data_IF_477503187255
#
_entry.id   IF_477503187255
#
_cell.length_a   1.000
_cell.length_b   1.000
_cell.length_c   1.000
_cell.angle_alpha   90.00
_cell.angle_beta   90.00
_cell.angle_gamma   90.00
#
_symmetry.space_group_name_H-M   'P 1'
#
loop_
_entity.id
_entity.type
_entity.pdbx_description
1 polymer ?
#
# COMPACT_ATOMS: atom_id res chain seq x y z
N UNK A 1 -3.03 -12.27 34.13
CA UNK A 1 -2.08 -12.58 34.71
C UNK A 1 -0.58 -12.69 32.98
N UNK A 2 0.38 -12.11 33.60
CA UNK A 2 1.35 -12.30 32.76
C UNK A 2 2.49 -13.94 32.27
N UNK A 3 2.70 -13.85 30.99
CA UNK A 3 3.33 -14.91 30.56
C UNK A 3 5.12 -14.78 31.16
N UNK A 4 5.35 -16.14 32.12
CA UNK A 4 6.56 -16.01 32.76
C UNK A 4 7.53 -16.70 31.37
N UNK A 5 7.16 -18.01 31.28
CA UNK A 5 8.01 -18.56 30.79
C UNK A 5 7.43 -19.63 29.46
N UNK A 6 7.60 -19.63 28.39
CA UNK A 6 7.10 -20.76 27.23
C UNK A 6 8.37 -21.98 27.09
N UNK A 7 7.99 -23.11 27.31
CA UNK A 7 8.98 -24.18 26.98
C UNK A 7 8.66 -25.08 26.10
N UNK A 8 9.45 -25.46 25.13
CA UNK A 8 9.15 -26.61 23.95
C UNK A 8 9.93 -27.68 24.25
N UNK A 9 9.13 -29.08 24.54
CA UNK A 9 9.51 -30.16 24.43
C UNK A 9 9.24 -31.50 22.93
N UNK A 10 10.48 -31.82 22.38
CA UNK A 10 10.66 -32.93 21.31
C UNK A 10 10.31 -32.01 20.42
N UNK A 11 11.62 -30.48 20.15
CA UNK A 11 11.52 -30.25 18.97
C UNK A 11 13.32 -30.34 18.73
N UNK A 12 13.43 -31.45 18.32
CA UNK A 12 14.92 -31.81 17.83
C UNK A 12 15.26 -30.65 16.45
N UNK A 13 15.01 -30.94 15.71
CA UNK A 13 14.92 -29.89 14.75
C UNK A 13 14.98 -28.30 14.59
N UNK A 14 13.88 -28.16 15.12
CA UNK A 14 13.34 -26.63 15.17
C UNK A 14 13.67 -25.83 16.57
N UNK A 15 15.17 -25.17 16.48
CA UNK A 15 15.17 -24.81 17.93
C UNK A 15 13.74 -23.67 18.66
N UNK A 16 14.28 -23.67 19.90
CA UNK A 16 13.05 -23.28 20.57
C UNK A 16 13.03 -21.43 20.71
N UNK A 17 14.41 -20.90 19.95
CA UNK A 17 14.12 -20.05 19.90
C UNK A 17 13.72 -19.21 18.13
N UNK A 18 13.37 -20.41 17.37
CA UNK A 18 12.60 -20.07 16.10
C UNK A 18 11.15 -20.55 16.32
N UNK A 19 10.87 -21.35 17.39
CA UNK A 19 9.72 -21.54 17.60
C UNK A 19 8.79 -20.10 17.99
N UNK A 20 9.33 -19.65 19.20
CA UNK A 20 8.94 -18.33 19.79
C UNK A 20 8.40 -17.18 19.16
N UNK A 21 9.86 -17.38 18.10
CA UNK A 21 9.77 -15.93 17.07
C UNK A 21 8.63 -16.05 16.35
N UNK A 22 8.44 -17.17 15.55
CA UNK A 22 7.86 -17.31 13.88
C UNK A 22 6.39 -18.07 14.43
N UNK A 23 6.44 -19.07 16.02
CA UNK A 23 4.92 -19.84 16.12
C UNK A 23 4.37 -18.75 17.21
N UNK A 24 5.10 -18.24 18.20
CA UNK A 24 4.23 -17.35 18.74
C UNK A 24 4.58 -15.90 18.64
N UNK A 25 3.63 -15.23 18.06
CA UNK A 25 3.97 -13.77 17.66
C UNK A 25 2.99 -13.03 18.69
N UNK A 26 1.96 -13.94 19.68
CA UNK A 26 0.93 -12.71 20.23
C UNK A 26 1.16 -13.08 21.44
N UNK A 27 1.42 -14.36 21.72
CA UNK A 27 1.91 -14.83 23.23
C UNK A 27 3.32 -14.58 23.36
N UNK A 28 3.60 -14.12 24.24
CA UNK A 28 5.53 -13.36 24.34
C UNK A 28 5.51 -13.58 25.77
N UNK A 29 6.69 -14.28 25.92
CA UNK A 29 7.43 -14.35 27.50
C UNK A 29 8.17 -13.49 27.92
N UNK A 30 8.34 -13.17 29.45
CA UNK A 30 8.77 -11.96 29.52
C UNK A 30 10.60 -12.28 29.22
N UNK A 31 11.11 -11.07 28.91
CA UNK A 31 12.69 -10.97 28.10
C UNK A 31 13.21 -10.11 29.12
N UNK A 32 14.53 -11.04 29.14
CA UNK A 32 15.90 -10.01 30.35
C UNK A 32 16.43 -8.59 29.82
N UNK A 33 15.85 -8.28 28.93
CA UNK A 33 16.36 -6.88 28.77
C UNK A 33 15.49 -6.23 29.14
N UNK A 34 16.21 -5.12 30.73
CA UNK A 34 15.39 -4.27 30.91
C UNK A 34 14.69 -3.46 30.16
N UNK A 35 13.29 -3.72 30.66
CA UNK A 35 12.07 -2.56 30.54
C UNK A 35 11.48 -2.54 29.37
N UNK A 36 11.76 -2.67 27.89
CA UNK A 36 11.67 -2.38 26.78
C UNK A 36 10.77 -3.31 26.33
N UNK A 37 10.10 -4.21 27.34
CA UNK A 37 9.52 -5.61 26.13
C UNK A 37 8.44 -5.50 27.43
N UNK A 38 7.12 -5.63 27.54
CA UNK A 38 6.38 -5.64 28.52
C UNK A 38 6.06 -7.24 28.05
N UNK A 39 5.74 -8.45 29.03
CA UNK A 39 5.45 -9.83 28.68
C UNK A 39 3.71 -9.54 27.77
N UNK A 40 3.53 -10.54 27.38
CA UNK A 40 1.65 -10.17 27.23
C UNK A 40 0.62 -10.50 27.91
N UNK A 41 0.40 -10.70 28.51
CA UNK A 41 -1.11 -11.32 29.32
C UNK A 41 -1.43 -12.49 28.33
N UNK A 42 -1.64 -13.43 29.61
CA UNK A 42 -2.23 -14.44 28.65
C UNK A 42 -4.19 -14.22 28.47
N UNK A 43 -4.02 -14.81 27.03
CA UNK A 43 -5.33 -14.63 26.35
C UNK A 43 -5.79 -15.65 25.74
N UNK A 44 -7.01 -16.56 25.60
CA UNK A 44 -7.10 -18.30 25.50
C UNK A 44 -7.11 -17.99 23.97
N UNK A 45 -7.63 -17.18 23.50
CA UNK A 45 -7.88 -17.07 21.63
C UNK A 45 -6.50 -16.92 21.06
N UNK A 46 -5.77 -16.18 21.49
CA UNK A 46 -4.05 -15.51 21.28
C UNK A 46 -3.23 -16.80 21.27
N UNK A 47 -3.50 -17.80 22.48
CA UNK A 47 -2.99 -18.46 22.41
C UNK A 47 -3.18 -19.96 21.86
N UNK A 48 -4.57 -19.96 21.54
CA UNK A 48 -5.29 -20.89 20.42
C UNK A 48 -5.02 -20.58 18.94
N UNK A 49 -4.92 -19.18 18.52
CA UNK A 49 -4.13 -18.77 17.00
C UNK A 49 -2.44 -19.03 17.29
N UNK A 50 -1.51 -18.52 18.07
CA UNK A 50 0.05 -19.32 18.15
C UNK A 50 0.19 -20.59 17.83
N UNK A 51 -0.96 -21.84 18.68
CA UNK A 51 -0.67 -22.80 18.53
C UNK A 51 -0.96 -23.47 16.57
N UNK A 52 -1.66 -22.93 16.23
CA UNK A 52 -1.79 -22.93 14.54
C UNK A 52 -0.63 -22.32 14.12
N UNK A 53 -0.62 -21.52 14.21
CA UNK A 53 1.06 -20.61 13.93
C UNK A 53 2.44 -21.10 14.26
N UNK A 54 2.51 -22.00 15.60
CA UNK A 54 3.25 -23.28 15.81
C UNK A 54 3.55 -24.01 14.66
N UNK A 55 2.20 -24.78 14.60
CA UNK A 55 2.41 -26.05 13.23
C UNK A 55 2.70 -25.12 11.82
N UNK A 56 2.27 -24.47 11.60
CA UNK A 56 2.42 -23.53 10.23
C UNK A 56 3.58 -23.22 10.18
N UNK A 57 4.49 -22.64 11.42
CA UNK A 57 5.90 -22.72 11.30
C UNK A 57 6.27 -24.28 10.77
N UNK A 58 6.35 -25.00 11.41
CA UNK A 58 6.74 -26.60 11.01
C UNK A 58 6.38 -26.83 9.47
N UNK A 59 5.38 -26.80 9.50
CA UNK A 59 4.69 -26.62 8.11
C UNK A 59 5.55 -25.92 7.02
N UNK A 60 5.95 -24.66 7.44
CA UNK A 60 6.77 -24.41 6.52
C UNK A 60 7.97 -24.73 6.12
N UNK A 61 8.53 -25.11 7.63
CA UNK A 61 10.01 -26.06 7.11
C UNK A 61 10.30 -27.65 6.20
N UNK A 62 8.78 -27.99 5.83
CA UNK A 62 8.59 -28.88 5.77
C UNK A 62 8.11 -30.20 6.51
N UNK A 63 7.91 -29.91 7.31
CA UNK A 63 7.27 -30.89 8.74
C UNK A 63 5.94 -31.13 8.83
N UNK A 64 5.09 -31.56 7.61
CA UNK A 64 3.63 -31.87 7.47
C UNK A 64 3.18 -32.60 8.30
N UNK A 65 3.92 -33.56 9.14
CA UNK A 65 3.22 -34.05 10.23
C UNK A 65 3.29 -33.95 11.48
N UNK A 66 4.14 -32.70 11.65
CA UNK A 66 4.29 -31.74 12.81
C UNK A 66 2.81 -31.80 13.72
N UNK A 67 2.49 -32.05 15.10
CA UNK A 67 1.62 -32.44 15.81
C UNK A 67 1.95 -31.56 17.42
N UNK A 68 1.11 -31.16 18.24
CA UNK A 68 1.09 -30.39 19.38
C UNK A 68 0.53 -31.91 20.36
N UNK A 69 1.14 -32.73 21.05
CA UNK A 69 1.04 -34.21 21.39
C UNK A 69 0.33 -33.49 22.58
N UNK A 70 0.85 -33.15 23.92
CA UNK A 70 0.29 -32.01 24.62
C UNK A 70 0.70 -30.48 25.23
N UNK A 71 -0.26 -29.63 25.85
CA UNK A 71 0.04 -28.56 26.28
C UNK A 71 -0.53 -28.65 27.41
N UNK A 72 0.71 -27.79 28.29
CA UNK A 72 -0.57 -27.12 29.62
C UNK A 72 -0.10 -25.49 30.58
N UNK A 73 -0.49 -25.21 30.74
CA UNK A 73 -0.32 -23.97 31.15
C UNK A 73 -0.78 -23.92 32.68
N UNK A 74 0.31 -23.66 33.37
CA UNK A 74 0.67 -23.72 34.72
C UNK A 74 0.56 -22.35 35.07
N UNK A 75 -0.01 -21.87 36.64
CA UNK A 75 0.60 -20.89 37.19
C UNK A 75 1.49 -20.82 38.41
N UNK A 76 2.49 -19.71 38.41
CA UNK A 76 3.43 -19.74 39.46
C UNK A 76 3.46 -18.55 40.11
N UNK A 77 3.90 -17.99 40.84
CA UNK A 77 4.25 -16.64 41.87
C UNK A 77 4.31 -15.57 40.89
N UNK A 78 5.18 -15.99 39.84
CA UNK A 78 5.57 -14.82 38.61
C UNK A 78 5.12 -14.71 37.33
N UNK A 79 3.90 -15.67 36.70
CA UNK A 79 3.00 -15.44 36.10
C UNK A 79 2.58 -16.81 35.58
N UNK A 80 2.07 -17.35 34.38
CA UNK A 80 2.11 -18.66 33.58
C UNK A 80 3.21 -19.29 32.88
N UNK A 81 3.84 -20.26 33.14
CA UNK A 81 4.37 -21.31 32.68
C UNK A 81 3.65 -22.24 31.41
N UNK A 82 3.98 -21.71 30.44
CA UNK A 82 3.64 -22.63 28.87
C UNK A 82 4.47 -24.12 28.58
N UNK A 83 4.18 -25.16 28.69
CA UNK A 83 4.80 -26.38 27.93
C UNK A 83 4.10 -27.03 27.36
N UNK A 84 4.60 -26.92 25.84
CA UNK A 84 4.09 -27.61 25.21
C UNK A 84 5.22 -28.91 24.30
N UNK A 85 4.28 -30.02 24.26
CA UNK A 85 4.85 -31.51 24.00
C UNK A 85 4.63 -31.73 22.38
N UNK A 86 5.95 -31.39 21.92
CA UNK A 86 5.70 -31.67 19.96
C UNK A 86 6.05 -33.30 19.62
N UNK A 87 5.72 -33.48 18.31
CA UNK A 87 5.84 -34.53 17.74
C UNK A 87 6.12 -33.48 16.30
N UNK A 88 7.73 -33.61 16.09
CA UNK A 88 8.26 -33.02 14.45
C UNK A 88 7.71 -33.98 13.27
N UNK A 89 7.58 -35.31 13.59
CA UNK A 89 7.68 -36.10 12.43
C UNK A 89 9.09 -35.84 11.39
N UNK A 90 8.72 -36.44 10.28
CA UNK A 90 9.66 -36.50 9.28
C UNK A 90 9.89 -35.39 8.21
N UNK A 91 10.91 -34.88 7.97
CA UNK A 91 10.63 -33.63 6.91
C UNK A 91 10.08 -34.27 5.70
N UNK A 92 9.91 -33.59 5.16
CA UNK A 92 9.07 -33.70 3.41
C UNK A 92 9.57 -33.02 2.41
N UNK A 93 10.06 -33.39 1.33
CA UNK A 93 10.52 -32.84 -0.36
C UNK A 93 9.37 -32.65 -1.12
N UNK A 94 9.47 -31.83 -1.79
CA UNK A 94 8.46 -32.06 -3.19
C UNK A 94 9.25 -32.87 -4.19
N UNK A 95 7.94 -33.94 -4.51
CA UNK A 95 8.28 -34.80 -5.70
C UNK A 95 7.67 -34.17 -6.99
N UNK A 96 6.87 -34.82 -8.11
CA UNK A 96 6.43 -34.46 -8.95
C UNK A 96 5.02 -33.44 -9.02
N UNK A 97 5.25 -32.12 -9.67
CA UNK A 97 4.50 -31.65 -9.37
C UNK A 97 3.69 -31.55 -11.13
N UNK A 98 2.35 -32.19 -11.04
CA UNK A 98 1.11 -32.45 -12.13
C UNK A 98 0.58 -31.22 -12.22
N UNK A 99 0.42 -30.21 -13.30
CA UNK A 99 -0.82 -29.57 -13.22
C UNK A 99 -2.23 -30.14 -14.27
N UNK A 100 -3.51 -30.21 -13.94
CA UNK A 100 -4.54 -30.94 -14.79
C UNK A 100 -5.58 -29.66 -14.95
N UNK A 101 -6.21 -29.57 -16.16
CA UNK A 101 -7.29 -28.90 -16.43
C UNK A 101 -7.40 -26.81 -16.67
N UNK A 102 -5.71 -26.63 -16.95
CA UNK A 102 -4.91 -25.88 -17.41
C UNK A 102 -4.75 -25.69 -18.99
N UNK A 103 -6.35 -25.01 -19.38
CA UNK A 103 -5.97 -25.09 -21.28
C UNK A 103 -5.71 -23.69 -21.79
N UNK A 104 -5.72 -22.15 -20.75
CA UNK A 104 -4.95 -21.27 -21.11
C UNK A 104 -3.76 -21.26 -21.28
N UNK A 105 -3.32 -21.52 -19.89
CA UNK A 105 -1.78 -21.79 -19.57
C UNK A 105 -0.89 -22.89 -19.87
N UNK A 106 0.30 -22.30 -20.08
CA UNK A 106 0.44 -23.97 -20.72
C UNK A 106 1.42 -24.16 -18.99
N UNK A 107 1.70 -25.77 -18.92
CA UNK A 107 2.00 -26.31 -17.50
C UNK A 107 3.51 -25.48 -17.20
N UNK A 108 4.57 -25.18 -17.88
CA UNK A 108 5.53 -24.72 -18.03
C UNK A 108 5.88 -22.77 -17.56
N UNK A 109 4.59 -22.56 -18.17
CA UNK A 109 4.61 -21.24 -17.72
C UNK A 109 3.75 -21.12 -15.78
N UNK A 110 2.87 -22.28 -15.72
CA UNK A 110 2.38 -22.05 -14.36
C UNK A 110 3.29 -22.41 -13.42
N UNK A 111 4.56 -23.42 -13.56
CA UNK A 111 5.37 -24.15 -13.07
C UNK A 111 6.51 -22.83 -12.70
N UNK A 112 6.70 -22.02 -13.66
CA UNK A 112 7.65 -20.81 -13.01
C UNK A 112 7.29 -20.15 -12.98
N UNK A 113 5.56 -19.51 -11.94
CA UNK A 113 5.00 -18.75 -11.49
C UNK A 113 5.03 -19.33 -10.07
N UNK A 114 4.45 -20.60 -9.95
CA UNK A 114 5.18 -21.44 -8.77
C UNK A 114 5.63 -21.38 -7.99
N UNK A 115 6.82 -21.52 -9.05
CA UNK A 115 8.58 -21.63 -8.22
C UNK A 115 9.26 -22.11 -7.37
N UNK A 116 8.27 -23.72 -7.19
CA UNK A 116 8.72 -25.01 -6.44
C UNK A 116 9.22 -25.90 -7.48
N UNK A 117 10.43 -26.42 -7.13
CA UNK A 117 10.83 -27.62 -7.70
C UNK A 117 11.27 -29.04 -7.20
N UNK A 118 10.82 -30.47 -7.75
CA UNK A 118 11.20 -31.48 -7.39
C UNK A 118 12.60 -31.67 -6.63
N UNK A 119 12.59 -31.93 -5.50
CA UNK A 119 13.69 -31.68 -4.46
C UNK A 119 13.45 -30.15 -3.40
N UNK A 120 12.58 -29.67 -3.69
CA UNK A 120 12.50 -28.70 -2.72
C UNK A 120 11.94 -29.17 -1.95
N UNK A 121 12.38 -28.19 -0.12
CA UNK A 121 11.74 -28.69 0.67
C UNK A 121 10.20 -28.43 0.79
N UNK A 122 9.37 -29.41 0.92
CA UNK A 122 7.86 -29.02 0.86
C UNK A 122 7.19 -28.22 2.18
N UNK A 123 7.79 -27.20 1.58
CA UNK A 123 6.52 -25.78 2.58
C UNK A 123 5.47 -25.89 2.12
N UNK A 124 4.57 -26.53 2.65
CA UNK A 124 3.15 -26.29 2.55
C UNK A 124 2.50 -25.16 2.76
N UNK A 125 2.63 -24.00 3.41
CA UNK A 125 2.03 -23.10 3.72
C UNK A 125 2.46 -21.97 3.00
N UNK A 126 3.91 -21.98 1.96
CA UNK A 126 4.41 -20.82 1.48
C UNK A 126 3.66 -21.66 -0.11
N UNK A 127 3.62 -22.80 -0.26
CA UNK A 127 3.09 -23.72 -1.47
C UNK A 127 1.70 -23.20 -1.69
N UNK A 128 0.70 -23.11 -0.67
CA UNK A 128 -0.45 -22.99 -0.58
C UNK A 128 -0.67 -21.82 -1.02
N UNK A 129 -0.61 -20.62 -0.49
CA UNK A 129 0.24 -19.33 -1.03
C UNK A 129 0.44 -18.84 -2.22
N UNK A 130 1.18 -19.55 -2.69
CA UNK A 130 1.71 -19.48 -4.93
C UNK A 130 0.65 -20.21 -4.91
N UNK A 131 -0.30 -20.92 -4.81
CA UNK A 131 -1.07 -21.56 -5.46
C UNK A 131 -2.58 -20.54 -5.57
N UNK A 132 -2.61 -19.75 -4.63
CA UNK A 132 -3.95 -18.90 -4.63
C UNK A 132 -4.56 -19.15 -3.16
N UNK A 133 -4.49 -20.08 -2.47
CA UNK A 133 -5.16 -20.67 -1.26
C UNK A 133 -5.17 -19.48 -0.07
N UNK A 134 -5.93 -19.90 1.05
CA UNK A 134 -5.79 -18.75 2.15
C UNK A 134 -5.50 -17.25 1.77
N UNK A 135 -6.25 -16.88 0.39
CA UNK A 135 -6.17 -15.20 0.23
C UNK A 135 -4.99 -15.40 -0.61
N UNK A 136 -3.94 -15.82 -1.46
CA UNK A 136 -2.86 -15.79 -1.92
C UNK A 136 -1.90 -14.86 -1.73
N UNK A 137 -1.05 -14.36 -2.22
CA UNK A 137 0.22 -13.23 -2.28
C UNK A 137 -0.27 -11.77 -2.41
N UNK A 138 -0.26 -10.91 -1.27
CA UNK A 138 -0.20 -9.60 -1.59
C UNK A 138 0.01 -8.72 -2.60
N UNK A 139 1.18 -9.60 -3.70
CA UNK A 139 1.65 -9.30 -4.88
C UNK A 139 0.98 -9.51 -5.98
N UNK A 140 -0.13 -9.96 -5.40
CA UNK A 140 -0.92 -11.15 -6.76
C UNK A 140 -0.24 -11.84 -7.82
N UNK A 141 0.69 -12.77 -6.84
CA UNK A 141 2.09 -13.41 -7.59
C UNK A 141 1.67 -14.82 -7.64
N UNK A 142 0.32 -15.42 -6.94
CA UNK A 142 -0.11 -16.61 -7.02
C UNK A 142 -0.91 -17.09 -8.56
N UNK A 143 -0.93 -18.45 -8.46
CA UNK A 143 -1.97 -19.11 -9.60
C UNK A 143 -3.07 -18.18 -9.66
N UNK A 144 -3.53 -18.49 -8.56
CA UNK A 144 -5.32 -18.46 -8.70
C UNK A 144 -5.27 -16.73 -9.54
N UNK A 145 -4.79 -15.64 -8.43
CA UNK A 145 -4.83 -14.26 -8.88
C UNK A 145 -4.48 -14.03 -10.72
N UNK A 146 -3.61 -15.00 -11.10
CA UNK A 146 -3.17 -14.75 -12.61
C UNK A 146 -4.79 -15.14 -13.39
N UNK A 147 -5.00 -16.13 -12.79
CA UNK A 147 -6.46 -16.95 -13.40
C UNK A 147 -7.50 -14.93 -12.94
N UNK A 148 -7.80 -14.96 -12.16
CA UNK A 148 -8.70 -13.49 -11.82
C UNK A 148 -8.33 -12.47 -12.51
N UNK A 149 -6.77 -12.19 -12.77
CA UNK A 149 -6.37 -10.91 -13.15
C UNK A 149 -6.72 -10.88 -15.24
N UNK A 150 -6.97 -11.95 -15.63
CA UNK A 150 -7.71 -12.34 -17.20
C UNK A 150 -9.31 -12.91 -17.24
N UNK A 151 -9.65 -12.48 -16.45
CA UNK A 151 -11.30 -12.43 -16.18
C UNK A 151 -11.78 -13.87 -15.74
N UNK A 152 -11.00 -14.54 -15.23
CA UNK A 152 -11.36 -15.81 -15.10
C UNK A 152 -12.30 -16.06 -13.12
N UNK A 153 -13.01 -15.68 -12.98
CA UNK A 153 -13.36 -15.07 -11.47
C UNK A 153 -13.67 -16.81 -10.99
N UNK A 154 -14.16 -17.01 -11.82
CA UNK A 154 -14.63 -18.27 -11.04
C UNK A 154 -13.74 -19.36 -11.46
N UNK A 155 -12.44 -19.52 -11.28
CA UNK A 155 -11.48 -20.19 -11.57
C UNK A 155 -11.17 -20.96 -10.47
N UNK A 156 -11.30 -22.60 -10.21
CA UNK A 156 -10.81 -22.88 -8.50
C UNK A 156 -9.46 -23.12 -9.15
N UNK A 157 -8.32 -23.37 -8.37
CA UNK A 157 -7.00 -23.73 -8.29
C UNK A 157 -6.91 -24.76 -7.24
N UNK A 158 -6.84 -26.33 -7.29
CA UNK A 158 -6.67 -26.51 -6.14
C UNK A 158 -5.56 -27.88 -5.80
N UNK A 159 -4.46 -27.41 -4.73
CA UNK A 159 -3.55 -28.73 -4.76
C UNK A 159 -4.07 -29.63 -4.03
N UNK A 160 -3.58 -30.86 -4.70
CA UNK A 160 -3.84 -31.99 -3.96
C UNK A 160 -2.70 -33.00 -4.07
N UNK A 161 -2.33 -33.43 -2.60
CA UNK A 161 -1.28 -34.47 -2.19
C UNK A 161 -1.47 -35.94 -3.42
N UNK A 162 -1.20 -36.29 -4.39
CA UNK A 162 -1.17 -37.34 -5.02
C UNK A 162 -0.99 -38.48 -4.60
N UNK A 163 0.36 -38.68 -4.08
CA UNK A 163 0.69 -39.92 -3.03
C UNK A 163 2.44 -39.18 -2.66
N UNK A 164 2.35 -39.98 -1.50
CA UNK A 164 3.62 -39.91 -0.49
C UNK A 164 4.41 -41.41 -0.86
N UNK A 165 5.95 -40.61 -1.77
CA UNK A 165 6.80 -42.18 -1.43
C UNK A 165 8.26 -41.41 -0.80
N UNK A 166 8.71 -42.41 0.04
CA UNK A 166 9.56 -42.28 1.40
C UNK A 166 9.08 -40.82 2.10
N UNK A 167 10.11 -39.81 1.51
CA UNK A 167 10.13 -38.61 2.15
C UNK A 167 9.46 -37.29 0.81
N UNK A 168 9.35 -37.70 -0.37
CA UNK A 168 8.92 -36.98 -1.49
C UNK A 168 7.56 -36.79 -1.69
N UNK A 169 6.70 -35.73 -1.62
CA UNK A 169 5.51 -35.46 -2.03
C UNK A 169 4.99 -35.30 -3.55
N UNK A 170 4.28 -36.49 -4.03
CA UNK A 170 4.08 -35.83 -5.31
C UNK A 170 2.55 -35.20 -5.36
N UNK A 171 2.35 -34.04 -6.02
CA UNK A 171 1.41 -32.87 -5.96
C UNK A 171 0.98 -33.33 -7.24
N UNK A 172 -0.47 -32.31 -7.11
CA UNK A 172 -1.07 -32.17 -8.52
C UNK A 172 -2.20 -31.44 -8.09
N UNK A 173 -1.86 -30.28 -8.82
CA UNK A 173 -3.09 -28.72 -8.89
C UNK A 173 -3.99 -29.16 -10.28
N UNK A 174 -4.94 -29.15 -9.39
CA UNK A 174 -6.37 -29.43 -10.66
C UNK A 174 -6.97 -27.57 -10.68
N UNK A 175 -7.10 -27.24 -11.71
CA UNK A 175 -7.64 -26.30 -12.24
C UNK A 175 -8.98 -26.66 -13.11
N UNK A 176 -9.75 -26.00 -12.73
CA UNK A 176 -10.96 -25.43 -13.20
C UNK A 176 -11.36 -24.33 -13.83
N UNK A 177 -10.94 -23.49 -14.63
CA UNK A 177 -10.96 -22.29 -15.30
C UNK A 177 -12.30 -21.41 -15.40
N UNK A 178 -13.21 -22.01 -15.68
CA UNK A 178 -14.67 -21.94 -16.31
C UNK A 178 -14.52 -20.90 -17.42
N UNK A 179 -15.73 -20.08 -17.29
CA UNK A 179 -15.63 -18.64 -18.55
C UNK A 179 -15.04 -17.21 -18.35
N UNK A 180 -14.96 -16.46 -19.02
CA UNK A 180 -14.49 -15.04 -18.31
C UNK A 180 -15.70 -14.31 -17.93
N UNK A 181 -15.58 -13.28 -17.20
CA UNK A 181 -16.10 -13.04 -16.37
C UNK A 181 -16.13 -10.95 -17.02
N UNK A 182 -17.25 -10.45 -17.14
CA UNK A 182 -17.27 -9.08 -17.45
C UNK A 182 -17.89 -8.32 -15.89
N UNK A 183 -17.28 -6.82 -15.79
CA UNK A 183 -17.94 -5.94 -14.99
C UNK A 183 -19.19 -5.47 -15.34
N UNK A 184 -20.49 -5.69 -15.18
CA UNK A 184 -21.91 -5.30 -15.43
C UNK A 184 -21.75 -4.27 -14.67
N UNK A 185 -22.34 -3.90 -13.53
CA UNK A 185 -23.05 -2.55 -12.93
C UNK A 185 -21.69 -2.29 -12.18
N UNK A 186 -21.15 -0.87 -12.53
CA UNK A 186 -19.96 -0.16 -11.11
C UNK A 186 -20.67 1.12 -10.62
N UNK A 187 -21.07 1.03 -9.29
CA UNK A 187 -21.61 1.90 -8.24
C UNK A 187 -20.55 2.36 -7.27
N UNK A 188 -21.05 3.78 -6.58
CA UNK A 188 -20.51 4.29 -5.44
C UNK A 188 -21.43 4.67 -4.53
N UNK A 189 -20.97 5.19 -3.46
CA UNK A 189 -21.60 6.32 -2.36
C UNK A 189 -20.78 6.13 -1.20
N UNK A 190 -21.13 7.20 -1.31
CA UNK A 190 -20.61 8.27 0.59
C UNK A 190 -19.97 9.31 0.08
N UNK A 191 -20.02 9.66 -1.37
CA UNK A 191 -19.40 11.12 -2.14
C UNK A 191 -20.40 12.15 -1.67
N UNK A 192 -20.21 12.81 -0.08
CA UNK A 192 -21.25 13.92 -0.60
C UNK A 192 -20.57 15.23 -0.95
N UNK A 193 -19.24 15.73 -1.04
CA UNK A 193 -18.62 16.74 -1.64
C UNK A 193 -18.73 16.94 -2.57
N UNK A 194 -17.74 15.23 -2.96
CA UNK A 194 -16.87 15.14 -3.89
C UNK A 194 -17.78 14.75 -5.21
N UNK A 195 -17.47 15.33 -6.44
CA UNK A 195 -18.14 15.26 -7.56
C UNK A 195 -18.44 13.77 -8.25
N UNK A 196 -19.30 12.77 -9.04
CA UNK A 196 -18.97 12.11 -8.76
C UNK A 196 -18.07 11.68 -10.69
N UNK A 197 -17.72 12.68 -11.20
CA UNK A 197 -16.71 12.30 -12.21
C UNK A 197 -15.39 12.48 -11.75
N UNK A 198 -15.10 13.05 -10.53
CA UNK A 198 -13.66 12.73 -9.91
C UNK A 198 -14.05 10.96 -9.17
N UNK A 199 -14.90 9.97 -8.82
CA UNK A 199 -14.64 8.94 -8.56
C UNK A 199 -14.33 8.47 -9.49
N UNK A 200 -15.59 8.53 -11.02
CA UNK A 200 -15.62 8.11 -12.17
C UNK A 200 -14.21 8.13 -13.08
N UNK A 201 -13.48 8.93 -12.62
CA UNK A 201 -12.14 9.14 -13.77
C UNK A 201 -10.82 8.06 -12.57
N UNK A 202 -10.84 7.64 -11.45
CA UNK A 202 -9.92 6.70 -10.45
C UNK A 202 -10.56 5.43 -11.05
N UNK A 203 -12.09 5.12 -11.59
CA UNK A 203 -12.52 3.76 -11.40
C UNK A 203 -11.66 2.71 -12.29
N UNK A 204 -11.01 1.73 -12.48
CA UNK A 204 -10.60 0.97 -13.17
C UNK A 204 -11.57 -0.33 -13.55
N UNK A 205 -12.50 -0.30 -12.69
CA UNK A 205 -13.33 -1.64 -12.56
C UNK A 205 -14.52 -0.52 -13.63
N UNK A 206 -14.68 -0.97 -15.00
CA UNK A 206 -15.31 -0.26 -15.79
C UNK A 206 -16.44 -1.36 -16.87
N UNK A 207 -17.74 -0.69 -16.36
CA UNK A 207 -18.86 -1.72 -17.21
C UNK A 207 -18.75 -2.18 -18.14
N UNK A 208 -18.27 -3.19 -18.82
CA UNK A 208 -18.19 -4.05 -20.09
C UNK A 208 -16.82 -4.36 -19.90
N UNK A 209 -15.49 -4.06 -19.34
CA UNK A 209 -14.25 -4.44 -19.37
C UNK A 209 -14.31 -5.80 -18.63
N UNK A 210 -13.13 -6.45 -18.95
CA UNK A 210 -13.12 -7.63 -18.60
C UNK A 210 -12.91 -7.40 -17.25
N UNK A 211 -13.40 -8.43 -16.29
CA UNK A 211 -12.68 -8.43 -14.60
C UNK A 211 -11.21 -8.74 -14.80
N UNK A 212 -10.66 -7.82 -14.02
CA UNK A 212 -9.79 -8.36 -13.40
C UNK A 212 -9.56 -7.89 -12.20
N UNK A 213 -8.41 -8.91 -10.98
CA UNK A 213 -8.57 -8.76 -9.49
C UNK A 213 -7.47 -7.13 -8.89
N UNK A 214 -7.08 -6.98 -10.07
CA UNK A 214 -5.94 -6.04 -9.78
C UNK A 214 -6.53 -4.56 -10.27
N UNK A 215 -7.49 -4.15 -10.91
CA UNK A 215 -8.50 -3.44 -11.31
C UNK A 215 -9.13 -2.89 -10.27
N UNK A 216 -9.42 -4.10 -8.86
CA UNK A 216 -10.17 -3.13 -7.59
C UNK A 216 -9.06 -2.74 -6.75
N UNK A 217 -7.89 -3.43 -6.81
CA UNK A 217 -6.57 -3.27 -5.63
C UNK A 217 -6.16 -1.69 -6.46
N UNK A 218 -6.02 -1.16 -7.71
CA UNK A 218 -5.42 -0.27 -8.48
C UNK A 218 -6.62 0.87 -8.01
N UNK A 219 -8.08 0.62 -8.12
CA UNK A 219 -9.11 1.90 -7.86
C UNK A 219 -8.61 1.50 -6.57
N UNK A 220 -8.69 1.13 -5.70
CA UNK A 220 -9.02 1.09 -4.69
C UNK A 220 -7.31 2.17 -3.92
N UNK A 221 -6.09 1.80 -4.58
CA UNK A 221 -5.26 2.77 -4.35
C UNK A 221 -5.34 3.74 -5.13
N UNK A 222 -5.64 4.28 -5.82
CA UNK A 222 -6.28 5.60 -6.39
C UNK A 222 -6.96 6.65 -5.91
N UNK A 223 -8.36 6.16 -4.96
CA UNK A 223 -9.21 6.35 -4.66
C UNK A 223 -8.28 6.91 -3.14
N UNK A 224 -7.85 5.81 -2.35
CA UNK A 224 -7.12 6.07 -1.27
C UNK A 224 -5.67 7.14 -1.46
N UNK A 225 -5.22 7.36 -2.10
CA UNK A 225 -4.27 8.47 -2.84
C UNK A 225 -4.62 9.90 -3.54
N UNK A 226 -5.90 9.89 -3.42
CA UNK A 226 -6.68 11.55 -3.54
C UNK A 226 -6.85 12.06 -2.28
N UNK A 227 -6.67 11.33 -0.88
CA UNK A 227 -6.44 11.95 0.22
C UNK A 227 -7.50 12.69 0.97
N UNK A 228 -8.43 12.74 0.27
CA UNK A 228 -9.96 13.50 0.92
C UNK A 228 -10.51 12.16 1.49
N UNK A 229 -10.14 10.85 1.04
CA UNK A 229 -11.00 9.81 1.29
C UNK A 229 -10.28 8.64 2.55
N UNK A 230 -11.18 8.59 3.47
CA UNK A 230 -10.26 7.93 4.43
C UNK A 230 -9.62 6.50 3.94
N UNK A 231 -9.31 5.87 4.00
CA UNK A 231 -8.50 4.75 3.28
C UNK A 231 -8.79 3.41 4.21
N UNK A 232 -9.00 3.77 5.35
CA UNK A 232 -9.37 3.23 6.31
C UNK A 232 -11.15 2.32 6.32
N UNK A 233 -11.78 3.03 5.68
CA UNK A 233 -13.63 2.70 5.27
C UNK A 233 -13.40 2.88 3.70
N UNK A 234 -12.92 2.93 3.04
CA UNK A 234 -12.83 2.33 1.86
C UNK A 234 -13.64 0.84 1.70
N UNK A 235 -14.64 0.68 1.43
CA UNK A 235 -15.47 -0.61 0.88
C UNK A 235 -15.82 -0.78 0.08
N UNK A 236 -15.68 -2.10 -0.18
CA UNK A 236 -15.51 -2.97 -1.74
C UNK A 236 -16.85 -4.05 -1.72
N UNK A 237 -17.47 -4.09 -2.27
CA UNK A 237 -19.25 -5.20 -2.42
C UNK A 237 -18.81 -5.53 -3.99
N UNK A 238 -18.24 -6.87 -4.05
CA UNK A 238 -18.52 -7.84 -5.24
C UNK A 238 -19.32 -8.50 -5.34
N UNK A 239 -20.41 -8.64 -6.14
CA UNK A 239 -21.20 -9.61 -6.17
C UNK A 239 -21.15 -10.32 -7.54
N UNK A 240 -20.63 -11.56 -7.59
CA UNK A 240 -20.75 -12.12 -8.94
C UNK A 240 -21.82 -12.67 -9.17
N UNK A 241 -22.08 -12.54 -10.29
CA UNK A 241 -23.14 -13.62 -10.83
C UNK A 241 -22.74 -14.69 -12.06
N UNK A 242 -22.52 -15.86 -11.47
CA UNK A 242 -22.20 -17.04 -12.30
C UNK A 242 -23.54 -17.22 -13.48
N UNK A 243 -24.40 -16.60 -13.93
CA UNK A 243 -25.28 -17.27 -14.73
C UNK A 243 -24.93 -16.83 -15.96
N UNK A 244 -25.12 -15.10 -15.94
CA UNK A 244 -24.06 -14.47 -16.85
C UNK A 244 -22.94 -14.21 -16.96
N UNK A 245 -22.11 -14.52 -15.86
CA UNK A 245 -20.71 -14.48 -15.92
C UNK A 245 -20.37 -12.97 -15.76
N UNK A 246 -20.79 -12.21 -15.25
CA UNK A 246 -20.84 -11.34 -14.76
C UNK A 246 -20.62 -10.32 -13.45
N UNK A 247 -19.99 -9.19 -13.24
CA UNK A 247 -20.08 -9.02 -11.72
C UNK A 247 -20.68 -7.51 -11.63
N UNK A 248 -21.07 -7.56 -10.17
CA UNK A 248 -21.68 -5.92 -10.19
C UNK A 248 -20.57 -6.04 -8.78
N UNK A 249 -20.57 -4.37 -8.79
CA UNK A 249 -19.36 -3.90 -7.82
C UNK A 249 -20.35 -2.24 -7.29
N UNK A 250 -19.90 -2.36 -6.41
CA UNK A 250 -20.39 -0.76 -5.46
C UNK A 250 -18.72 -0.85 -4.29
N UNK A 251 -18.64 0.59 -4.59
CA UNK A 251 -17.75 1.25 -3.52
C UNK A 251 -18.02 1.93 -2.66
N UNK A 252 -17.50 1.60 -1.40
CA UNK A 252 -18.36 2.47 -0.06
C UNK A 252 -16.94 3.46 0.46
N UNK A 253 -17.45 4.99 0.45
CA UNK A 253 -16.36 5.71 0.21
C UNK A 253 -16.85 6.36 1.36
N UNK A 254 -15.73 6.81 2.52
CA UNK A 254 -15.92 8.01 3.22
C UNK A 254 -15.20 9.10 3.11
N UNK A 255 -16.00 10.14 2.97
CA UNK A 255 -14.92 11.81 2.86
C UNK A 255 -14.08 12.23 4.51
N UNK A 256 -12.89 12.74 3.84
CA UNK A 256 -12.34 12.93 5.35
C UNK A 256 -11.79 14.26 5.06
N UNK A 257 -11.57 15.16 6.18
CA UNK A 257 -10.93 16.43 6.20
C UNK A 257 -9.81 16.32 5.25
N UNK A 258 -9.51 17.40 4.49
CA UNK A 258 -8.16 17.46 3.36
C UNK A 258 -7.50 18.54 3.24
N UNK A 259 -8.13 19.60 3.76
CA UNK A 259 -7.58 20.62 4.07
C UNK A 259 -6.26 20.74 5.14
N UNK A 260 -5.10 20.73 4.72
CA UNK A 260 -4.15 20.81 5.96
C UNK A 260 -3.62 22.59 5.91
N UNK A 261 -3.16 22.95 7.20
CA UNK A 261 -2.48 23.77 7.86
C UNK A 261 -1.12 23.40 8.38
N UNK A 262 0.00 23.49 8.21
CA UNK A 262 0.93 23.61 8.23
C UNK A 262 2.06 25.06 8.89
N UNK A 263 2.44 24.99 9.97
CA UNK A 263 2.92 26.47 10.55
C UNK A 263 4.43 25.84 10.96
N UNK A 264 5.26 25.84 10.92
CA UNK A 264 6.48 26.00 11.29
C UNK A 264 7.44 27.13 11.97
N UNK A 265 8.40 26.78 12.69
CA UNK A 265 9.49 27.81 13.13
C UNK A 265 10.32 27.48 13.32
N UNK A 266 11.66 27.96 13.12
CA UNK A 266 12.78 27.67 13.15
C UNK A 266 13.91 28.81 13.64
N UNK A 267 14.68 28.21 14.19
CA UNK A 267 15.97 29.62 14.54
C UNK A 267 17.52 29.07 13.61
N UNK A 268 18.11 29.93 12.89
CA UNK A 268 19.18 29.24 12.50
C UNK A 268 19.74 31.33 11.82
N UNK A 269 21.38 30.93 11.70
CA UNK A 269 21.99 31.68 11.22
C UNK A 269 21.62 33.17 11.99
N UNK A 270 21.22 33.28 13.50
CA UNK A 270 20.86 34.17 14.05
C UNK A 270 19.71 34.60 14.02
N UNK A 271 18.74 33.92 13.11
CA UNK A 271 17.66 34.45 12.34
C UNK A 271 16.68 33.50 13.30
N UNK A 272 15.09 34.09 13.43
CA UNK A 272 14.02 33.21 13.68
C UNK A 272 12.92 33.02 12.13
N UNK A 273 12.92 32.17 11.54
CA UNK A 273 11.76 31.91 10.48
C UNK A 273 10.69 31.25 10.76
N UNK A 274 9.65 31.79 10.08
CA UNK A 274 8.00 31.24 10.46
C UNK A 274 7.67 31.12 9.09
N UNK A 275 7.01 29.55 8.97
CA UNK A 275 5.95 29.49 7.64
C UNK A 275 5.07 28.73 7.76
N UNK A 276 4.13 29.31 7.33
CA UNK A 276 2.46 29.49 7.19
C UNK A 276 2.60 28.68 5.97
N UNK A 277 1.70 27.09 5.72
CA UNK A 277 1.13 26.61 4.76
C UNK A 277 -0.45 26.00 4.84
N UNK A 278 -0.73 26.47 3.47
CA UNK A 278 -2.29 26.52 3.20
C UNK A 278 -2.71 25.15 2.40
N UNK A 279 -2.91 24.32 2.71
CA UNK A 279 -3.45 23.03 1.42
C UNK A 279 -4.63 22.88 1.19
N UNK A 280 -5.31 22.72 0.18
CA UNK A 280 -6.36 22.51 0.26
C UNK A 280 -6.97 21.19 -1.41
N UNK A 281 -6.95 20.26 -0.58
CA UNK A 281 -7.04 18.94 -1.20
C UNK A 281 -8.65 19.19 -1.61
N UNK A 282 -9.32 18.58 -2.57
CA UNK A 282 -10.45 18.87 -3.21
C UNK A 282 -11.01 20.09 -3.69
N UNK A 283 -10.03 20.79 -4.26
CA UNK A 283 -10.59 22.35 -4.43
C UNK A 283 -11.64 22.16 -5.98
N UNK A 284 -12.28 23.27 -6.08
CA UNK A 284 -13.02 23.26 -7.17
C UNK A 284 -13.06 24.24 -7.62
N UNK A 285 -12.21 24.82 -8.92
CA UNK A 285 -12.27 25.88 -9.62
C UNK A 285 -13.06 26.58 -10.30
N UNK A 286 -14.10 25.46 -10.79
CA UNK A 286 -15.43 25.84 -11.19
C UNK A 286 -16.49 26.21 -10.51
N UNK A 287 -16.37 26.02 -8.66
CA UNK A 287 -17.09 27.00 -8.22
C UNK A 287 -16.90 27.69 -7.20
N UNK A 288 -15.50 28.85 -7.91
CA UNK A 288 -14.64 29.36 -7.37
C UNK A 288 -15.81 31.09 -7.41
N UNK A 289 -16.49 31.34 -8.06
CA UNK A 289 -17.25 31.88 -8.53
C UNK A 289 -18.66 32.11 -7.22
N UNK A 290 -19.00 30.97 -7.05
CA UNK A 290 -20.26 30.22 -6.47
C UNK A 290 -19.77 30.97 -4.87
N UNK A 291 -20.20 31.79 -4.24
CA UNK A 291 -19.67 32.05 -2.56
C UNK A 291 -20.08 31.72 -1.84
N UNK A 292 -21.83 30.80 -2.45
CA UNK A 292 -22.86 29.91 -1.11
C UNK A 292 -21.81 28.25 -1.30
N UNK A 293 -20.60 27.84 -1.99
CA UNK A 293 -19.65 26.63 -1.69
C UNK A 293 -18.79 26.33 -1.13
N UNK A 294 -18.15 27.94 -0.83
CA UNK A 294 -17.19 28.58 1.02
C UNK A 294 -17.23 27.49 1.90
N UNK A 295 -16.58 26.91 2.16
CA UNK A 295 -16.43 25.99 3.56
C UNK A 295 -15.01 25.11 3.52
N UNK A 296 -13.81 26.10 3.68
CA UNK A 296 -13.23 27.55 4.15
C UNK A 296 -13.61 28.19 2.48
N UNK A 297 -13.39 27.19 1.14
CA UNK A 297 -13.29 27.42 0.27
C UNK A 297 -13.55 26.17 -0.58
N UNK A 298 -14.55 26.36 -2.31
CA UNK A 298 -15.11 25.66 -2.79
C UNK A 298 -14.41 24.18 -2.73
N UNK A 299 -15.21 23.02 -2.86
CA UNK A 299 -14.74 22.04 -3.05
C UNK A 299 -15.51 20.47 -4.28
N UNK A 300 -14.90 20.29 -4.26
CA UNK A 300 -15.48 18.68 -4.93
C UNK A 300 -14.88 18.54 -6.69
N UNK A 301 -13.71 19.08 -6.98
CA UNK A 301 -13.04 18.89 -8.37
C UNK A 301 -11.99 17.74 -7.95
N UNK A 302 -11.41 17.58 -6.97
CA UNK A 302 -10.22 16.81 -6.97
C UNK A 302 -9.07 17.74 -7.16
N UNK A 303 -8.81 19.09 -7.51
CA UNK A 303 -8.05 19.86 -7.76
C UNK A 303 -7.28 20.09 -6.12
N UNK A 304 -5.78 20.60 -6.63
CA UNK A 304 -5.15 20.78 -5.37
C UNK A 304 -4.85 22.81 -4.99
N UNK A 305 -5.44 23.22 -4.38
CA UNK A 305 -4.31 24.79 -4.12
C UNK A 305 -3.72 24.60 -2.78
N UNK A 306 -2.59 25.36 -3.22
CA UNK A 306 -1.53 25.39 -1.86
C UNK A 306 -1.27 26.91 -1.51
N UNK A 307 -1.81 27.42 -0.83
CA UNK A 307 -0.68 28.59 -0.11
C UNK A 307 0.23 28.72 0.46
N UNK A 308 1.15 29.48 0.69
CA UNK A 308 2.33 29.74 1.38
C UNK A 308 2.94 30.69 2.11
N UNK A 309 3.40 31.08 3.02
CA UNK A 309 4.74 32.08 3.40
C UNK A 309 5.06 31.98 3.95
N UNK A 310 6.58 32.64 3.86
CA UNK A 310 7.25 31.93 4.97
C UNK A 310 8.04 33.67 5.00
N UNK A 311 8.12 34.08 6.60
CA UNK A 311 8.72 35.03 6.58
C UNK A 311 9.95 34.74 7.88
N UNK A 312 11.23 35.75 7.56
CA UNK A 312 12.32 35.87 8.50
C UNK A 312 13.01 37.14 8.09
N UNK A 313 14.25 37.73 9.29
CA UNK A 313 14.33 38.93 9.11
C UNK A 313 15.07 38.81 7.46
N UNK A 314 15.96 38.36 7.02
CA UNK A 314 16.88 38.71 5.94
C UNK A 314 15.76 37.86 4.70
N UNK A 315 15.21 36.90 5.13
CA UNK A 315 13.99 36.57 3.68
C UNK A 315 12.43 36.24 3.84
N UNK A 316 11.85 36.48 2.91
CA UNK A 316 10.52 36.67 2.83
C UNK A 316 9.80 35.70 1.30
N UNK A 317 9.13 35.03 1.38
CA UNK A 317 8.43 33.98 0.54
C UNK A 317 7.02 34.11 0.16
N UNK A 318 6.42 34.03 -0.92
CA UNK A 318 4.92 34.03 -0.75
C UNK A 318 4.85 33.09 -2.25
N UNK A 319 4.40 31.67 -1.70
CA UNK A 319 3.93 31.20 -3.18
C UNK A 319 2.35 30.70 -3.06
N UNK A 320 1.96 30.84 -4.32
CA UNK A 320 0.43 30.30 -4.43
C UNK A 320 0.51 29.27 -5.92
N UNK A 321 0.13 27.81 -5.44
CA UNK A 321 0.44 26.65 -6.76
C UNK A 321 -1.22 26.17 -6.76
N UNK A 322 -1.30 25.35 -7.77
CA UNK A 322 -2.67 25.50 -8.69
C UNK A 322 -2.21 24.13 -9.12
N UNK A 323 -3.14 22.93 -8.73
CA UNK A 323 -2.67 21.23 -9.72
C UNK A 323 -4.46 20.86 -9.99
N UNK A 324 -4.65 20.81 -11.49
CA UNK A 324 -5.73 20.21 -12.27
C UNK A 324 -4.82 18.41 -12.24
N UNK A 325 -5.80 17.43 -11.50
CA UNK A 325 -4.84 16.19 -11.95
C UNK A 325 -5.41 15.51 -13.06
N UNK A 326 -6.58 15.91 -13.83
CA UNK A 326 -7.32 15.42 -14.91
C UNK A 326 -7.50 16.69 -16.12
N UNK A 327 -6.57 17.20 -16.61
CA UNK A 327 -6.19 18.47 -17.01
C UNK A 327 -7.88 18.08 -18.41
N UNK A 328 -7.18 17.21 -19.17
CA UNK A 328 -7.86 16.77 -20.35
C UNK A 328 -9.38 15.82 -20.00
N UNK A 329 -9.66 15.87 -18.65
CA UNK A 329 -10.98 14.77 -18.42
C UNK A 329 -10.74 13.43 -18.98
N UNK A 330 -10.08 13.29 -19.82
CA UNK A 330 -10.21 11.72 -20.16
C UNK A 330 -9.08 10.36 -19.43
N UNK A 331 -8.02 11.36 -20.05
CA UNK A 331 -6.46 10.64 -19.29
C UNK A 331 -5.94 11.16 -18.14
N UNK A 332 -5.61 10.78 -16.88
CA UNK A 332 -4.48 11.11 -16.14
C UNK A 332 -3.23 11.74 -16.43
N UNK A 333 -3.79 13.17 -16.87
CA UNK A 333 -2.64 14.61 -17.03
C UNK A 333 -2.84 15.42 -16.42
N UNK A 334 -2.20 15.70 -15.50
CA UNK A 334 -1.97 16.40 -14.28
C UNK A 334 -1.12 17.78 -14.83
N UNK A 335 -1.68 19.00 -14.57
CA UNK A 335 -1.09 20.43 -14.96
C UNK A 335 -0.97 21.14 -13.56
N UNK A 336 0.64 21.46 -13.11
CA UNK A 336 0.48 22.39 -11.94
C UNK A 336 0.81 23.66 -12.72
N UNK A 337 0.45 24.82 -12.18
CA UNK A 337 0.89 26.54 -12.18
C UNK A 337 1.38 26.73 -10.69
N UNK A 338 2.07 27.77 -10.49
CA UNK A 338 2.81 28.32 -9.53
C UNK A 338 3.52 29.60 -9.70
N UNK A 339 2.70 30.60 -8.39
CA UNK A 339 3.58 31.42 -8.53
C UNK A 339 4.43 31.88 -7.33
N UNK A 340 5.57 32.54 -7.57
CA UNK A 340 6.52 32.94 -6.42
C UNK A 340 6.64 33.60 -5.95
N UNK A 341 6.87 34.79 -5.07
CA UNK A 341 7.51 35.52 -5.00
C UNK A 341 8.68 35.81 -3.57
N UNK A 342 9.72 35.73 -3.66
CA UNK A 342 10.62 35.88 -2.72
C UNK A 342 11.79 37.22 -2.30
N UNK A 343 11.27 37.54 -1.19
CA UNK A 343 12.46 38.48 -0.96
C UNK A 343 13.44 38.82 -0.11
N UNK A 344 15.00 38.74 -0.68
CA UNK A 344 15.68 38.38 -0.02
C UNK A 344 16.78 39.98 0.72
N UNK A 345 16.61 39.95 1.46
CA UNK A 345 17.57 41.73 2.36
C UNK A 345 19.27 41.40 2.89
N UNK A 346 19.71 41.62 2.38
CA UNK A 346 20.97 41.57 2.63
C UNK A 346 21.36 43.28 3.64
N UNK A 347 21.80 43.18 4.66
CA UNK A 347 22.17 44.54 5.61
C UNK A 347 23.53 44.35 5.48
N UNK A 348 24.37 44.98 4.59
CA UNK A 348 25.76 45.34 5.14
C UNK A 348 26.13 46.62 5.08
N UNK A 349 27.50 46.66 5.95
CA UNK A 349 27.81 48.32 6.47
C UNK A 349 27.54 49.53 5.21
N UNK A 350 26.98 49.55 4.13
CA UNK A 350 27.16 50.67 2.82
C UNK A 350 25.43 50.89 2.47
N UNK A 351 24.64 49.74 3.45
CA UNK A 351 22.90 50.00 3.16
C UNK A 351 22.01 48.89 3.63
N UNK A 352 20.85 48.89 3.01
CA UNK A 352 19.88 47.81 2.69
C UNK A 352 20.00 47.13 1.26
N UNK A 353 20.62 46.08 0.93
CA UNK A 353 20.62 45.47 -0.25
C UNK A 353 19.31 44.63 -0.52
N UNK A 354 18.65 44.83 -1.30
CA UNK A 354 17.20 43.84 -1.48
C UNK A 354 17.30 43.02 -2.71
N UNK A 355 17.12 41.62 -2.90
CA UNK A 355 16.94 41.25 -4.16
C UNK A 355 15.86 40.52 -4.27
N UNK A 356 14.75 41.14 -4.82
CA UNK A 356 13.38 40.62 -5.32
C UNK A 356 12.95 39.39 -6.35
N UNK A 357 12.89 38.44 -6.25
CA UNK A 357 12.96 37.38 -6.99
C UNK A 357 11.15 37.08 -7.27
N UNK A 358 10.83 36.88 -8.31
CA UNK A 358 9.61 36.58 -8.88
C UNK A 358 9.29 35.22 -9.66
N UNK A 359 9.15 33.88 -9.74
CA UNK A 359 8.76 32.74 -10.80
C UNK A 359 7.66 32.32 -10.70
N UNK A 360 7.56 32.38 -12.21
CA UNK A 360 6.42 31.28 -12.76
C UNK A 360 6.51 30.15 -13.29
N UNK A 361 5.81 29.30 -12.88
CA UNK A 361 6.13 27.99 -13.22
C UNK A 361 4.93 26.86 -13.87
N UNK A 362 4.80 26.33 -14.65
CA UNK A 362 4.05 25.62 -15.55
C UNK A 362 4.47 23.87 -15.75
N UNK A 363 3.48 23.26 -15.18
CA UNK A 363 4.21 21.96 -15.35
C UNK A 363 2.84 20.92 -15.79
N UNK A 364 3.26 20.06 -17.00
CA UNK A 364 2.51 18.93 -17.72
C UNK A 364 3.39 17.29 -16.93
N UNK A 365 2.59 16.56 -16.13
CA UNK A 365 2.94 15.25 -15.93
C UNK A 365 1.84 14.68 -16.24
N UNK A 366 2.35 13.46 -17.08
CA UNK A 366 1.64 12.61 -17.88
C UNK A 366 1.97 11.21 -17.63
N UNK A 367 1.48 10.25 -17.80
CA UNK A 367 1.22 9.30 -17.31
C UNK A 367 1.75 8.03 -18.62
N UNK A 368 2.56 7.50 -19.13
CA UNK A 368 3.32 7.17 -20.40
C UNK A 368 2.36 5.41 -20.17
N UNK A 369 2.23 5.04 -21.97
CA UNK A 369 1.84 4.19 -22.27
C UNK A 369 3.03 2.52 -21.97
N UNK A 370 4.06 3.41 -22.31
CA UNK A 370 5.72 2.41 -22.75
C UNK A 370 6.51 3.19 -21.52
N UNK A 371 7.63 1.81 -21.27
CA UNK A 371 7.26 0.78 -21.18
C UNK A 371 6.00 -0.09 -20.66
N UNK A 372 5.64 0.92 -19.66
CA UNK A 372 4.24 0.20 -18.50
C UNK A 372 3.75 2.04 -18.29
N UNK A 373 2.61 1.48 -17.76
CA UNK A 373 1.52 3.14 -16.92
C UNK A 373 1.61 3.23 -15.53
N UNK A 374 3.33 2.52 -15.46
CA UNK A 374 4.05 3.12 -13.92
C UNK A 374 5.08 4.38 -14.11
N UNK A 375 5.22 4.38 -15.33
CA UNK A 375 6.20 5.38 -15.71
C UNK A 375 4.87 6.57 -15.92
N UNK A 376 5.70 7.78 -15.70
CA UNK A 376 5.36 9.61 -15.25
C UNK A 376 6.51 10.45 -16.26
N UNK A 377 6.24 11.26 -17.35
CA UNK A 377 6.47 11.95 -17.52
C UNK A 377 6.64 13.74 -17.26
N UNK A 378 7.55 13.97 -16.56
CA UNK A 378 6.98 15.47 -16.21
C UNK A 378 7.81 16.50 -17.36
N UNK A 379 7.17 17.36 -17.85
CA UNK A 379 7.69 18.37 -18.60
C UNK A 379 6.98 19.84 -18.15
N UNK A 380 8.02 20.71 -17.97
CA UNK A 380 7.88 21.98 -17.36
C UNK A 380 8.47 23.04 -17.59
N UNK A 381 8.34 24.23 -17.62
CA UNK A 381 8.86 25.39 -17.71
C UNK A 381 8.67 26.39 -16.80
N UNK A 382 9.90 27.29 -16.35
CA UNK A 382 9.60 28.13 -15.04
C UNK A 382 10.83 29.57 -15.77
N UNK A 383 9.51 30.66 -15.61
CA UNK A 383 10.35 31.91 -15.55
C UNK A 383 10.84 32.56 -14.42
N UNK A 384 12.03 32.91 -14.15
CA UNK A 384 12.55 33.55 -13.20
C UNK A 384 13.00 34.92 -13.70
N UNK A 385 12.64 36.05 -12.74
CA UNK A 385 13.14 37.37 -12.99
C UNK A 385 13.43 38.06 -11.80
N UNK A 386 14.60 38.51 -11.37
CA UNK A 386 15.92 39.01 -10.80
C UNK A 386 15.50 40.99 -10.64
N UNK A 387 15.07 41.08 -9.68
CA UNK A 387 14.85 42.62 -9.40
C UNK A 387 15.85 43.17 -8.63
N UNK A 388 17.36 44.05 -8.00
CA UNK A 388 17.91 44.24 -7.47
C UNK A 388 17.97 45.51 -7.27
N UNK A 389 17.92 45.86 -5.87
CA UNK A 389 17.65 47.31 -5.43
C UNK A 389 19.14 47.17 -4.46
N UNK A 390 20.07 48.94 -5.11
CA UNK A 390 21.21 48.75 -3.86
C UNK A 390 22.28 48.35 -3.85
N UNK A 391 21.98 47.31 -5.08
CA UNK A 391 23.34 46.32 -5.35
C UNK A 391 24.76 47.16 -6.02
N UNK A 392 25.86 46.86 -5.23
CA UNK A 392 26.90 47.95 -6.24
C UNK A 392 27.24 46.58 -7.49
N UNK A 393 27.17 47.09 -8.66
CA UNK A 393 27.58 46.44 -9.40
C UNK A 393 28.86 46.27 -9.94
N UNK A 394 29.35 45.45 -9.27
CA UNK A 394 30.89 44.95 -9.63
C UNK A 394 30.53 43.74 -11.15
N UNK A 395 29.89 44.51 -12.30
CA UNK A 395 30.17 43.72 -13.40
C UNK A 395 30.73 45.29 -14.40
N UNK A 396 32.02 45.66 -14.10
CA UNK A 396 32.23 46.71 -15.03
C UNK A 396 33.78 46.34 -14.74
N UNK A 397 34.51 45.59 -15.50
CA UNK A 397 35.79 45.42 -15.95
C UNK A 397 36.18 44.45 -16.05
N UNK A 398 35.43 43.56 -16.64
CA UNK A 398 36.17 42.11 -17.42
C UNK A 398 35.75 41.85 -18.80
N UNK A 399 35.30 42.53 -19.32
CA UNK A 399 35.67 42.77 -20.65
C UNK A 399 36.06 43.95 -21.17
N UNK A 400 37.68 44.18 -20.84
CA UNK A 400 38.33 45.04 -22.02
C UNK A 400 39.70 43.96 -22.10
#
# INVERSE_FOLDING_TARGET
VKIDKITFEGNENVSSRKLRKNGFKETKQKRFIKGILKPSKFVQDKYDEDKRNLINCYNSLGFRDATIVSDSVSRNEKGYNINIKLNEGKKYYIGDINFIGNTTYSSEFLQKILGYKTGDIYDAVGFNKKVGEDGGKEDDSDLKSIYMNNGFLFSTVTPIEKSVKGDSINLEIRISEGEKATWNRVTWSGNTTTHDHVILRALRTKPGALFAKSDIKRTYFELAGMQFFDPQQIGTDVKPNPQDNTVNMHWTLVEKGSSQVQLQAGYGGGTFIGTLGLTFNNFSLRNFLKFKDFKPVPRGDGQTLSLQAQAGQYFTNYGVSFTEPWLFGTRPTALSVGLNYSRVNYSYSTGDQTMNIFSATAGLTRYLKWPDDYFSLYTGIQYQSYNFSNYPFYFGDALE
#
